data_IF_615037912842
#
_entry.id   IF_615037912842
#
_cell.length_a   1.000
_cell.length_b   1.000
_cell.length_c   1.000
_cell.angle_alpha   90.00
_cell.angle_beta   90.00
_cell.angle_gamma   90.00
#
_symmetry.space_group_name_H-M   'P 1'
#
loop_
_entity.id
_entity.type
_entity.pdbx_description
1 polymer ?
#
# COMPACT_ATOMS: atom_id res chain seq x y z
N UNK A 1 -7.06 1.77 13.07
CA UNK A 1 -6.94 2.68 11.66
C UNK A 1 -7.62 2.03 11.00
N UNK A 2 -8.51 2.09 10.05
CA UNK A 2 -8.49 1.25 8.41
C UNK A 2 -8.18 2.51 7.21
N UNK A 3 -6.82 2.49 7.03
CA UNK A 3 -6.82 3.32 5.22
C UNK A 3 -7.18 2.43 4.14
N UNK A 4 -7.66 3.29 3.44
CA UNK A 4 -8.38 2.80 2.06
C UNK A 4 -7.68 3.43 0.74
N UNK A 5 -7.19 2.64 -0.38
CA UNK A 5 -6.54 2.71 -1.77
C UNK A 5 -7.18 3.71 -2.50
N UNK A 6 -6.93 4.73 -2.87
CA UNK A 6 -7.53 5.27 -3.92
C UNK A 6 -7.77 4.67 -5.14
N UNK A 7 -8.13 5.29 -6.35
CA UNK A 7 -7.45 4.16 -7.79
C UNK A 7 -6.30 5.03 -8.23
N UNK A 8 -5.24 4.02 -8.70
CA UNK A 8 -4.47 4.50 -9.23
C UNK A 8 -3.44 4.73 -8.31
N UNK A 9 -3.54 4.64 -6.63
CA UNK A 9 -2.64 4.57 -5.75
C UNK A 9 -1.88 3.22 -5.93
N UNK A 10 -0.13 3.24 -5.24
CA UNK A 10 0.57 2.04 -5.34
C UNK A 10 0.45 1.72 -4.04
N UNK A 11 0.95 0.53 -3.44
CA UNK A 11 1.56 0.50 -1.93
C UNK A 11 2.23 1.15 -1.27
N UNK A 12 3.28 1.72 -2.28
CA UNK A 12 4.18 2.43 -1.75
C UNK A 12 3.86 4.07 -1.69
N UNK A 13 2.79 4.31 -2.93
CA UNK A 13 2.30 5.65 -2.34
C UNK A 13 1.25 6.07 -0.79
N UNK A 14 0.97 3.91 -0.83
CA UNK A 14 0.06 4.40 0.17
C UNK A 14 0.91 4.56 1.72
N UNK A 15 1.74 3.90 1.88
CA UNK A 15 3.22 4.10 2.92
C UNK A 15 3.05 5.45 2.83
N UNK A 16 3.58 5.84 2.27
CA UNK A 16 3.86 7.28 1.95
C UNK A 16 3.39 8.44 2.64
N UNK A 17 1.96 8.23 2.29
CA UNK A 17 0.70 8.94 2.55
C UNK A 17 0.35 8.24 4.34
N UNK A 18 0.53 7.51 4.60
CA UNK A 18 -0.27 7.23 5.75
C UNK A 18 0.76 7.07 6.63
N UNK A 19 2.23 6.50 6.53
CA UNK A 19 3.37 6.50 7.32
C UNK A 19 4.43 7.60 7.31
N UNK A 20 4.42 8.14 6.31
CA UNK A 20 5.28 9.44 6.02
C UNK A 20 7.01 8.53 5.65
N UNK A 21 7.18 7.19 5.03
CA UNK A 21 7.94 6.54 4.88
C UNK A 21 7.53 5.51 3.84
N UNK A 22 8.32 5.15 3.13
CA UNK A 22 8.34 3.77 2.68
C UNK A 22 9.38 3.04 2.24
N UNK A 23 10.52 3.14 2.90
CA UNK A 23 11.97 2.35 3.33
C UNK A 23 11.32 1.58 4.33
N UNK A 24 11.32 0.04 4.74
CA UNK A 24 11.13 -0.66 5.31
C UNK A 24 9.79 -1.39 5.64
N UNK A 25 8.66 0.13 4.93
CA UNK A 25 7.31 0.10 5.56
C UNK A 25 5.99 -1.00 4.61
N UNK A 26 6.90 -0.48 3.38
CA UNK A 26 6.58 -0.92 1.98
C UNK A 26 6.45 -2.96 2.23
N UNK A 27 7.73 -3.39 2.39
CA UNK A 27 8.04 -4.66 2.76
C UNK A 27 6.64 -5.69 3.88
N UNK A 28 7.30 -4.29 4.95
CA UNK A 28 6.09 -5.16 5.36
C UNK A 28 4.86 -4.94 5.46
N UNK A 29 4.16 -4.03 5.13
CA UNK A 29 2.56 -3.83 4.49
C UNK A 29 2.43 -4.81 3.13
N UNK A 30 3.60 -5.32 2.61
CA UNK A 30 3.80 -6.44 1.25
C UNK A 30 3.68 -7.71 2.03
N UNK A 31 4.18 -8.06 3.40
CA UNK A 31 4.62 -9.06 4.08
C UNK A 31 3.22 -9.82 4.65
N UNK A 32 2.74 -8.71 4.98
CA UNK A 32 1.20 -8.43 5.90
C UNK A 32 -0.10 -8.69 4.96
N UNK A 33 0.37 -8.52 3.83
CA UNK A 33 -0.81 -8.59 2.53
C UNK A 33 -0.08 -8.77 1.58
N UNK A 34 0.05 -10.25 1.76
CA UNK A 34 0.07 -10.94 0.08
C UNK A 34 -0.27 -10.90 -1.21
N UNK A 35 -1.76 -10.59 -1.10
CA UNK A 35 -2.49 -10.06 -2.17
C UNK A 35 -2.36 -9.24 -2.95
N UNK A 36 -1.58 -8.21 -2.20
CA UNK A 36 -1.08 -6.76 -2.79
C UNK A 36 0.12 -6.60 -4.14
N UNK A 37 0.87 -7.63 -3.63
CA UNK A 37 2.03 -7.65 -4.34
C UNK A 37 2.18 -8.37 -5.68
N UNK A 38 0.49 -8.69 -6.14
CA UNK A 38 0.44 -9.11 -7.54
C UNK A 38 -0.05 -8.19 -8.59
N UNK A 39 0.03 -7.39 -7.85
CA UNK A 39 -0.57 -6.00 -9.07
C UNK A 39 0.20 -4.90 -8.67
N UNK A 40 0.92 -3.95 -9.39
CA UNK A 40 1.40 -2.38 -9.24
C UNK A 40 0.75 -1.44 -8.88
N UNK A 41 -0.97 -1.34 -9.19
CA UNK A 41 -1.70 -0.47 -9.06
C UNK A 41 -2.52 -1.31 -8.11
N UNK A 42 -3.37 -0.22 -7.32
CA UNK A 42 -4.20 -0.51 -6.22
C UNK A 42 -5.52 -0.05 -7.01
N UNK A 43 -6.51 -1.04 -6.83
CA UNK A 43 -7.91 -0.32 -6.88
C UNK A 43 -8.63 -0.08 -6.10
N UNK A 44 -9.56 1.23 -6.21
CA UNK A 44 -10.29 1.76 -5.36
C UNK A 44 -10.55 0.98 -3.96
N UNK A 45 -10.47 1.21 -2.68
CA UNK A 45 -10.91 0.75 -1.16
C UNK A 45 -10.82 -0.08 -0.87
N UNK A 46 -9.63 -0.92 -1.38
CA UNK A 46 -8.30 -2.09 -1.03
C UNK A 46 -7.94 -1.44 0.31
#
# INVERSE_FOLDING_TARGET
>A
MKVKALQGDTVDLLCFRHYGTTQGVTEQVLAANPGLSNSVFLEAGQ
#
